data_IF_774732765809
#
_entry.id   IF_774732765809
#
_cell.length_a   1.000
_cell.length_b   1.000
_cell.length_c   1.000
_cell.angle_alpha   90.00
_cell.angle_beta   90.00
_cell.angle_gamma   90.00
#
_symmetry.space_group_name_H-M   'P 1'
#
loop_
_entity.id
_entity.type
_entity.pdbx_description
1 polymer ?
#
# COMPACT_ATOMS: atom_id res chain seq x y z
N UNK A 1 63.63 -25.94 -21.79
CA UNK A 1 63.54 -25.95 -23.17
C UNK A 1 61.73 -25.51 -23.13
N UNK A 2 61.21 -24.64 -23.49
CA UNK A 2 61.95 -22.92 -24.33
C UNK A 2 60.81 -21.88 -23.74
N UNK A 3 61.87 -20.83 -23.16
CA UNK A 3 61.12 -19.53 -22.54
C UNK A 3 60.71 -18.42 -23.81
N UNK A 4 59.79 -17.94 -23.93
CA UNK A 4 59.69 -16.76 -24.82
C UNK A 4 58.82 -15.62 -23.87
N UNK A 5 59.09 -14.92 -22.97
CA UNK A 5 58.28 -13.47 -22.95
C UNK A 5 58.65 -12.43 -24.25
N UNK A 6 58.59 -11.79 -24.88
CA UNK A 6 58.71 -10.48 -25.16
C UNK A 6 57.71 -9.96 -26.32
N UNK A 7 56.80 -8.58 -25.75
CA UNK A 7 57.35 -7.17 -26.28
C UNK A 7 56.69 -6.03 -25.57
N UNK A 8 56.95 -5.11 -25.35
CA UNK A 8 57.17 -3.76 -24.33
C UNK A 8 56.16 -2.91 -25.28
N UNK A 9 54.69 -2.49 -24.62
CA UNK A 9 54.57 -1.39 -25.55
C UNK A 9 54.38 -0.83 -24.52
N UNK A 10 55.04 0.72 -24.14
CA UNK A 10 55.11 1.75 -23.13
C UNK A 10 54.22 2.50 -23.93
N UNK A 11 53.52 3.18 -23.96
CA UNK A 11 52.84 4.37 -24.08
C UNK A 11 51.82 5.19 -22.74
N UNK A 12 52.41 6.58 -22.36
CA UNK A 12 52.49 7.45 -21.40
C UNK A 12 50.93 7.54 -21.49
N UNK A 13 49.96 8.05 -19.86
CA UNK A 13 49.13 7.96 -19.77
C UNK A 13 48.70 8.03 -18.11
N UNK A 14 48.87 8.91 -17.94
CA UNK A 14 48.40 9.50 -16.24
C UNK A 14 47.00 9.67 -16.33
N UNK A 15 46.22 8.87 -16.30
CA UNK A 15 45.08 9.75 -15.71
C UNK A 15 44.46 9.24 -14.01
N UNK A 16 45.01 10.01 -13.36
CA UNK A 16 44.20 9.98 -11.98
C UNK A 16 42.71 10.10 -12.34
N UNK A 17 41.88 8.85 -11.83
CA UNK A 17 40.85 8.79 -12.50
C UNK A 17 40.14 7.62 -11.11
N UNK A 18 40.15 7.79 -9.72
CA UNK A 18 38.96 7.77 -8.83
C UNK A 18 37.95 6.93 -9.14
N UNK A 19 38.38 5.40 -8.79
CA UNK A 19 37.64 4.23 -8.65
C UNK A 19 36.65 4.65 -8.18
N UNK A 20 35.69 6.16 -7.66
CA UNK A 20 34.52 6.24 -7.03
C UNK A 20 33.38 5.56 -6.93
N UNK A 21 33.74 4.36 -5.92
CA UNK A 21 32.48 3.40 -5.57
C UNK A 21 31.29 4.09 -6.05
N UNK A 22 30.80 3.43 -7.05
CA UNK A 22 29.09 3.60 -7.59
C UNK A 22 28.41 3.12 -6.30
N UNK A 23 28.25 3.40 -5.36
CA UNK A 23 27.31 3.67 -4.02
C UNK A 23 26.51 4.22 -5.14
N UNK A 24 25.32 3.43 -5.35
CA UNK A 24 24.15 3.87 -6.00
C UNK A 24 23.57 4.15 -4.85
N UNK A 25 23.72 5.64 -3.73
CA UNK A 25 22.76 6.18 -3.08
C UNK A 25 21.32 5.98 -3.80
N UNK A 26 20.81 4.76 -3.24
CA UNK A 26 19.21 4.75 -3.34
C UNK A 26 18.76 6.11 -2.66
N UNK A 27 18.82 7.59 -3.06
CA UNK A 27 17.94 8.43 -2.57
C UNK A 27 16.88 8.51 -2.23
N UNK A 28 16.88 7.33 -2.05
CA UNK A 28 14.77 7.32 -1.81
C UNK A 28 15.20 7.92 -0.74
N UNK A 29 15.29 9.48 -0.34
CA UNK A 29 14.56 10.14 0.57
C UNK A 29 13.47 9.30 1.48
N UNK A 30 14.06 8.48 2.68
CA UNK A 30 13.61 7.95 3.19
C UNK A 30 11.93 8.62 3.98
N UNK A 31 11.36 9.45 3.43
CA UNK A 31 10.34 9.81 3.76
C UNK A 31 8.89 9.05 3.70
N UNK A 32 8.36 8.30 5.16
CA UNK A 32 7.77 7.89 5.15
C UNK A 32 6.63 8.28 4.12
N UNK A 33 5.66 7.59 3.35
CA UNK A 33 4.35 7.99 2.20
C UNK A 33 3.29 8.13 3.47
N UNK A 34 2.67 9.07 2.66
CA UNK A 34 1.33 9.17 3.36
C UNK A 34 0.72 8.37 2.80
N UNK A 35 -0.18 7.95 3.49
CA UNK A 35 -1.53 6.76 3.10
C UNK A 35 -2.74 7.13 3.33
N UNK A 36 -3.17 7.13 2.21
CA UNK A 36 -4.92 7.50 1.77
C UNK A 36 -5.81 6.01 1.44
N UNK A 37 -6.62 5.74 2.76
CA UNK A 37 -7.64 4.44 2.43
C UNK A 37 -9.13 5.08 1.93
N UNK A 38 -9.46 4.81 0.77
CA UNK A 38 -10.74 5.14 0.27
C UNK A 38 -11.57 4.00 0.77
N UNK A 39 -12.72 3.56 1.09
CA UNK A 39 -13.18 2.50 1.69
C UNK A 39 -14.84 3.25 1.44
N UNK A 40 -15.62 2.22 0.11
CA UNK A 40 -16.61 2.53 -0.36
C UNK A 40 -17.70 1.52 0.25
N UNK A 41 -18.88 2.16 0.37
CA UNK A 41 -19.82 0.86 0.91
C UNK A 41 -20.68 0.45 0.29
N UNK A 42 -20.96 -0.68 0.54
CA UNK A 42 -21.99 -1.65 -0.69
C UNK A 42 -21.59 -1.53 -2.42
N UNK A 43 -19.91 -1.42 -2.55
CA UNK A 43 -19.97 -1.25 -3.68
C UNK A 43 -19.90 -2.63 -4.41
N UNK A 44 -20.11 -3.04 -5.39
CA UNK A 44 -20.13 -4.17 -5.59
C UNK A 44 -18.53 -4.40 -6.64
N UNK A 45 -18.04 -5.56 -7.34
CA UNK A 45 -16.65 -5.89 -7.83
C UNK A 45 -16.82 -5.07 -8.71
N UNK A 46 -18.04 -5.33 -9.66
CA UNK A 46 -18.47 -4.92 -11.43
C UNK A 46 -19.10 -3.46 -11.33
N UNK A 47 -18.86 -2.56 -10.27
CA UNK A 47 -19.17 -1.17 -10.22
C UNK A 47 -18.10 -0.39 -10.47
N UNK A 48 -17.07 -0.50 -11.19
CA UNK A 48 -15.93 0.06 -11.90
C UNK A 48 -16.02 -0.16 -13.54
N UNK A 49 -15.45 0.75 -14.16
CA UNK A 49 -15.45 0.65 -15.79
C UNK A 49 -14.21 -0.15 -15.59
N UNK A 50 -12.82 -0.13 -15.02
CA UNK A 50 -11.69 -0.60 -14.84
C UNK A 50 -11.79 -2.32 -14.91
N UNK A 51 -13.34 -2.86 -14.39
CA UNK A 51 -13.90 -4.18 -14.14
C UNK A 51 -14.53 -4.39 -15.19
N UNK A 52 -14.78 -3.58 -15.99
CA UNK A 52 -15.57 -4.12 -17.44
C UNK A 52 -16.45 -3.39 -17.35
N UNK A 53 -17.25 -2.70 -16.63
CA UNK A 53 -18.77 -1.71 -16.85
C UNK A 53 -18.81 -0.87 -18.04
N UNK A 54 -19.78 -1.00 -18.42
CA UNK A 54 -19.96 -0.14 -20.06
C UNK A 54 -21.22 0.64 -19.72
N UNK A 55 -21.84 1.10 -18.31
CA UNK A 55 -22.67 2.08 -17.80
C UNK A 55 -22.10 2.78 -16.77
N UNK A 56 -21.47 2.13 -15.89
CA UNK A 56 -21.25 2.93 -14.55
C UNK A 56 -19.95 3.21 -15.62
N UNK A 57 -19.42 5.21 -15.40
CA UNK A 57 -17.98 5.82 -15.29
C UNK A 57 -17.48 6.42 -14.11
N UNK A 58 -16.33 5.82 -13.99
CA UNK A 58 -15.69 5.81 -13.01
C UNK A 58 -14.36 6.30 -13.19
N UNK A 59 -14.44 7.18 -13.79
CA UNK A 59 -12.88 8.23 -14.70
C UNK A 59 -11.63 8.19 -13.45
N UNK A 60 -11.60 8.73 -12.44
CA UNK A 60 -10.56 8.72 -11.36
C UNK A 60 -10.35 7.51 -10.76
N UNK A 61 -11.01 6.79 -10.05
CA UNK A 61 -11.03 4.67 -9.93
C UNK A 61 -10.68 4.09 -11.36
N UNK A 62 -10.79 4.25 -12.34
CA UNK A 62 -10.23 4.09 -13.05
C UNK A 62 -9.04 4.54 -13.89
N UNK A 63 -8.29 5.34 -13.77
CA UNK A 63 -6.94 6.16 -13.69
C UNK A 63 -6.33 5.27 -12.27
N UNK A 64 -7.07 5.35 -11.23
CA UNK A 64 -5.97 4.86 -10.07
C UNK A 64 -5.58 3.37 -10.45
N UNK A 65 -6.55 2.32 -10.77
CA UNK A 65 -6.43 1.35 -11.13
C UNK A 65 -5.31 0.52 -12.58
N UNK A 66 -5.49 1.56 -13.27
CA UNK A 66 -4.36 1.79 -14.59
C UNK A 66 -3.19 2.56 -13.90
N UNK A 67 -2.53 3.08 -12.79
CA UNK A 67 -1.62 3.97 -12.29
C UNK A 67 -1.00 2.65 -11.60
N UNK A 68 -2.16 2.18 -10.59
CA UNK A 68 -1.23 1.32 -9.67
C UNK A 68 -1.25 -0.41 -9.82
N UNK A 69 -2.39 -1.17 -8.80
CA UNK A 69 -1.99 -3.00 -9.14
C UNK A 69 -4.03 -2.97 -8.51
N UNK A 70 -4.50 -3.44 -9.85
CA UNK A 70 -6.04 -3.76 -9.50
C UNK A 70 -5.91 -5.19 -9.43
N UNK A 71 -6.65 -5.57 -8.01
CA UNK A 71 -6.81 -7.15 -7.69
C UNK A 71 -8.25 -7.33 -7.80
N UNK A 72 -8.01 -8.50 -9.35
CA UNK A 72 -9.39 -8.79 -9.86
C UNK A 72 -9.69 -10.08 -8.71
N UNK A 73 -9.47 -10.60 -7.98
CA UNK A 73 -10.26 -11.54 -6.71
C UNK A 73 -9.62 -10.92 -5.92
N UNK A 74 -10.51 -10.29 -5.22
CA UNK A 74 -10.67 -9.67 -3.97
C UNK A 74 -12.06 -10.23 -2.98
N UNK A 75 -11.83 -10.67 -1.87
CA UNK A 75 -12.86 -11.18 -1.12
C UNK A 75 -13.09 -10.39 -0.15
N UNK A 76 -14.40 -10.19 0.51
CA UNK A 76 -14.81 -9.49 1.83
C UNK A 76 -14.57 -11.10 2.64
N UNK A 77 -14.40 -10.75 3.84
CA UNK A 77 -14.36 -12.08 4.89
C UNK A 77 -15.77 -12.75 5.05
N UNK A 78 -16.25 -11.43 5.58
CA UNK A 78 -18.14 -11.68 5.67
C UNK A 78 -18.54 -10.14 4.82
N UNK A 79 -19.56 -11.01 4.16
CA UNK A 79 -20.73 -9.93 4.12
C UNK A 79 -21.67 -9.05 4.58
N UNK A 80 -21.53 -8.43 5.72
CA UNK A 80 -22.13 -7.55 6.51
C UNK A 80 -21.22 -5.82 6.77
N UNK A 81 -21.26 -5.23 6.90
CA UNK A 81 -20.61 -4.13 6.57
C UNK A 81 -19.96 -4.01 7.80
N UNK A 82 -20.79 -4.02 9.30
CA UNK A 82 -19.97 -3.50 10.50
C UNK A 82 -18.92 -4.73 11.05
N UNK A 83 -18.87 -5.93 10.41
CA UNK A 83 -17.79 -7.12 10.59
C UNK A 83 -16.73 -7.41 9.23
N UNK A 84 -17.31 -6.67 8.10
CA UNK A 84 -16.40 -6.22 7.04
C UNK A 84 -15.69 -5.28 7.74
N UNK A 85 -15.86 -4.02 8.06
CA UNK A 85 -15.18 -2.97 8.21
C UNK A 85 -14.19 -3.47 9.43
N UNK A 86 -14.44 -4.38 10.92
CA UNK A 86 -13.91 -4.36 12.04
C UNK A 86 -12.82 -5.63 11.32
N UNK A 87 -13.24 -6.31 10.21
CA UNK A 87 -11.92 -7.31 9.69
C UNK A 87 -10.43 -6.36 9.02
N UNK A 88 -11.34 -5.55 7.82
CA UNK A 88 -10.57 -4.68 8.06
C UNK A 88 -9.73 -3.00 8.45
N UNK A 89 -9.89 -2.91 9.72
CA UNK A 89 -9.57 -2.63 10.87
C UNK A 89 -8.36 -3.14 11.63
N UNK A 90 -8.45 -4.36 11.51
CA UNK A 90 -8.24 -5.15 12.96
C UNK A 90 -7.03 -6.03 11.85
N UNK A 91 -7.34 -6.67 10.97
CA UNK A 91 -6.39 -7.97 9.67
C UNK A 91 -6.92 -9.01 10.04
N UNK A 92 -7.86 -8.97 10.77
CA UNK A 92 -8.58 -10.33 11.32
C UNK A 92 -9.72 -10.65 10.63
N UNK A 93 -10.18 -11.80 11.34
CA UNK A 93 -11.79 -12.59 10.96
C UNK A 93 -12.58 -12.37 11.60
N UNK A 94 -13.46 -12.54 11.58
CA UNK A 94 -15.18 -12.39 12.11
C UNK A 94 -14.99 -12.74 13.83
N UNK A 95 -14.59 -14.42 13.82
CA UNK A 95 -13.89 -15.28 14.48
C UNK A 95 -12.86 -14.60 15.91
N UNK A 96 -12.18 -13.86 15.72
CA UNK A 96 -11.50 -13.42 16.36
C UNK A 96 -11.93 -11.80 17.28
N UNK A 97 -12.43 -11.22 16.35
CA UNK A 97 -12.72 -9.42 17.03
C UNK A 97 -13.94 -9.84 17.58
N UNK A 98 -14.91 -11.20 16.69
CA UNK A 98 -16.30 -11.34 17.74
C UNK A 98 -17.08 -9.66 17.54
N UNK A 99 -16.90 -9.07 16.28
CA UNK A 99 -18.04 -8.48 15.98
C UNK A 99 -18.81 -8.32 14.55
N UNK A 100 -20.02 -9.02 15.08
CA UNK A 100 -21.15 -9.73 14.82
C UNK A 100 -22.03 -8.69 13.51
N UNK A 101 -22.63 -7.18 15.09
CA UNK A 101 -23.56 -6.62 14.36
C UNK A 101 -23.11 -5.43 14.49
N UNK A 102 -24.54 -4.75 14.71
CA UNK A 102 -24.35 -2.97 14.14
C UNK A 102 -24.14 -2.01 15.33
N UNK A 103 -24.08 -2.92 16.84
CA UNK A 103 -24.29 -2.22 18.56
C UNK A 103 -22.95 -2.32 18.89
N UNK A 104 -22.02 -3.61 18.93
CA UNK A 104 -20.72 -4.27 19.44
C UNK A 104 -19.87 -2.97 18.97
N UNK A 105 -19.31 -2.40 19.67
CA UNK A 105 -18.29 -1.50 19.53
C UNK A 105 -16.78 -2.41 20.01
N UNK A 106 -15.37 -1.89 19.28
CA UNK A 106 -14.32 -2.23 19.30
C UNK A 106 -14.31 -1.96 20.90
N UNK A 107 -13.32 -3.42 21.83
CA UNK A 107 -12.76 -2.51 23.05
C UNK A 107 -11.67 -1.93 22.87
N UNK A 108 -11.47 -0.88 23.69
CA UNK A 108 -10.20 -0.25 23.81
C UNK A 108 -9.02 -1.01 23.09
N UNK A 109 -8.54 -2.38 24.01
CA UNK A 109 -7.62 -3.28 23.85
C UNK A 109 -7.83 -3.55 22.57
N UNK A 110 -8.76 -4.09 21.80
CA UNK A 110 -9.04 -4.33 20.21
C UNK A 110 -8.82 -3.13 19.55
N UNK A 111 -9.25 -1.98 19.64
CA UNK A 111 -9.04 -0.88 19.12
C UNK A 111 -7.73 -0.43 19.01
N UNK A 112 -6.33 -0.70 20.25
CA UNK A 112 -5.32 -0.04 19.55
C UNK A 112 -4.49 -1.41 19.22
N UNK A 113 -5.27 -2.46 18.50
CA UNK A 113 -4.31 -3.50 17.62
C UNK A 113 -4.87 -3.21 15.79
N UNK A 114 -5.64 -1.97 15.78
CA UNK A 114 -6.11 -1.50 14.70
C UNK A 114 -5.15 -0.68 13.74
N UNK A 115 -5.22 -1.17 12.65
CA UNK A 115 -4.07 -0.31 11.40
C UNK A 115 -3.99 1.29 11.93
N UNK A 116 -5.23 1.74 12.04
CA UNK A 116 -4.82 3.29 12.26
C UNK A 116 -4.50 3.27 13.76
N UNK A 117 -4.58 2.88 14.65
CA UNK A 117 -4.14 2.97 15.94
C UNK A 117 -2.42 2.56 16.19
N UNK A 118 -2.42 1.57 15.19
CA UNK A 118 -1.25 1.10 15.06
C UNK A 118 -0.09 1.94 14.44
N UNK A 119 -0.57 2.51 13.09
CA UNK A 119 0.28 3.94 12.75
C UNK A 119 0.57 5.07 13.41
N UNK A 120 -0.58 5.27 14.46
CA UNK A 120 -0.40 6.35 15.23
C UNK A 120 0.58 6.43 15.74
N UNK A 121 0.76 5.24 16.72
CA UNK A 121 1.99 4.72 17.36
C UNK A 121 3.37 4.42 16.84
N UNK A 122 3.26 4.47 15.20
CA UNK A 122 4.52 4.77 14.24
C UNK A 122 4.59 5.95 14.05
N UNK A 123 4.11 7.33 14.39
CA UNK A 123 4.63 8.24 14.57
C UNK A 123 3.75 8.80 13.58
N UNK A 124 2.14 8.25 12.78
CA UNK A 124 1.63 8.81 11.85
C UNK A 124 0.71 9.88 11.83
N UNK A 125 -0.04 10.41 11.47
CA UNK A 125 -0.86 11.86 12.17
C UNK A 125 -2.47 10.96 11.11
N UNK A 126 -2.98 10.37 12.09
CA UNK A 126 -4.06 9.30 11.69
C UNK A 126 -5.74 10.36 11.79
N UNK A 127 -6.25 10.58 10.48
CA UNK A 127 -7.45 10.95 10.54
C UNK A 127 -8.73 10.37 10.00
N UNK A 128 -9.84 10.20 9.86
CA UNK A 128 -10.73 9.81 9.59
C UNK A 128 -11.83 10.70 9.27
N UNK A 129 -12.46 10.86 7.97
CA UNK A 129 -13.59 11.47 7.09
C UNK A 129 -14.69 10.43 6.77
N UNK A 130 -15.95 10.60 7.28
CA UNK A 130 -16.82 10.04 7.12
C UNK A 130 -17.84 11.00 6.57
N UNK A 131 -18.25 10.88 5.32
CA UNK A 131 -19.53 11.33 4.54
C UNK A 131 -20.63 10.15 4.61
N UNK A 132 -21.61 10.36 5.63
CA UNK A 132 -22.47 9.53 5.88
C UNK A 132 -22.11 8.24 5.39
N UNK A 133 -23.20 7.49 4.86
CA UNK A 133 -23.37 5.59 4.69
C UNK A 133 -22.43 5.50 3.72
N UNK A 134 -21.91 6.08 3.15
CA UNK A 134 -21.00 5.65 1.66
C UNK A 134 -19.61 5.93 1.63
N UNK A 135 -19.19 6.77 2.14
CA UNK A 135 -17.18 6.70 1.99
C UNK A 135 -16.89 6.93 3.14
N UNK A 136 -15.50 5.99 3.92
CA UNK A 136 -14.63 6.73 4.68
C UNK A 136 -13.30 6.88 4.32
N UNK A 137 -12.78 8.13 4.40
CA UNK A 137 -11.11 8.36 4.39
C UNK A 137 -10.66 8.13 4.96
N UNK A 138 -9.64 7.54 4.94
CA UNK A 138 -8.03 7.10 6.41
C UNK A 138 -7.37 8.02 5.57
N UNK A 139 -6.83 9.43 5.74
CA UNK A 139 -5.70 9.80 5.80
C UNK A 139 -4.69 9.40 7.14
N UNK A 140 -3.78 9.22 6.87
CA UNK A 140 -2.41 8.52 7.88
C UNK A 140 -0.86 9.15 7.84
#
# INVERSE_FOLDING_TARGET
>A
MKRRNLFLGTISGITLGVIESLSSKNLLSSTRPNIVIILADDMRWDALGAMGNRIIRTPNLDRLAYEGVLFLNNFVTTSICPTSRASIFTGQYGRRHQIWDFETPFTPQQFQQTYPALLRAAGYRTALLVNGDSVEIYLV
#
